data_IF_269320759820
#
_entry.id   IF_269320759820
#
_cell.length_a   1.000
_cell.length_b   1.000
_cell.length_c   1.000
_cell.angle_alpha   90.00
_cell.angle_beta   90.00
_cell.angle_gamma   90.00
#
_symmetry.space_group_name_H-M   'P 1'
#
loop_
_entity.id
_entity.type
_entity.pdbx_description
1 polymer ?
#
# COMPACT_ATOMS: atom_id res chain seq x y z
N UNK A 1 21.40 45.65 50.65
CA UNK A 1 22.13 45.51 48.91
C UNK A 1 23.19 44.23 49.10
N UNK A 2 23.82 43.99 49.67
CA UNK A 2 24.78 42.31 50.26
C UNK A 2 24.01 40.96 49.51
N UNK A 3 22.62 41.26 50.36
CA UNK A 3 22.02 39.68 49.72
C UNK A 3 21.79 39.72 48.67
N UNK A 4 21.52 41.16 47.98
CA UNK A 4 20.81 40.54 46.00
C UNK A 4 22.33 40.22 45.22
N UNK A 5 23.68 40.25 45.83
CA UNK A 5 24.98 40.14 44.70
C UNK A 5 25.13 38.47 44.76
N UNK A 6 24.51 37.73 46.29
CA UNK A 6 24.91 36.71 46.71
C UNK A 6 23.84 35.56 45.78
N UNK A 7 22.45 35.86 45.72
CA UNK A 7 21.17 35.46 45.15
C UNK A 7 21.73 35.35 44.34
N UNK A 8 21.93 36.52 43.03
CA UNK A 8 22.52 36.64 42.45
C UNK A 8 23.43 35.63 41.20
N UNK A 9 24.75 35.21 42.19
CA UNK A 9 25.55 34.57 41.89
C UNK A 9 25.20 32.79 41.91
N UNK A 10 24.15 32.63 42.91
CA UNK A 10 24.37 31.41 42.96
C UNK A 10 23.10 30.80 41.92
N UNK A 11 21.75 32.01 41.67
CA UNK A 11 20.72 31.57 41.17
C UNK A 11 22.12 31.79 39.41
N UNK A 12 22.74 32.28 38.80
CA UNK A 12 23.35 32.17 37.60
C UNK A 12 23.92 30.96 37.88
N UNK A 13 24.57 30.55 38.69
CA UNK A 13 25.15 28.68 38.15
C UNK A 13 24.55 27.91 38.57
N UNK A 14 23.00 27.81 39.37
CA UNK A 14 21.57 27.01 39.10
C UNK A 14 21.46 26.63 37.77
N UNK A 15 21.16 28.03 37.23
CA UNK A 15 20.55 27.91 35.98
C UNK A 15 21.74 27.76 34.97
N UNK A 16 22.89 27.70 35.41
CA UNK A 16 24.07 27.53 34.30
C UNK A 16 23.97 25.57 34.33
N UNK A 17 23.74 24.88 35.39
CA UNK A 17 23.97 23.95 35.56
C UNK A 17 22.51 23.10 34.94
N UNK A 18 21.57 23.42 35.37
CA UNK A 18 20.28 23.48 34.42
C UNK A 18 20.41 23.07 32.94
N UNK A 19 20.86 24.29 32.54
CA UNK A 19 21.11 24.50 30.96
C UNK A 19 22.50 23.50 30.14
N UNK A 20 23.23 23.07 31.31
CA UNK A 20 23.90 21.61 30.68
C UNK A 20 22.96 20.51 30.79
N UNK A 21 22.12 20.11 31.97
CA UNK A 21 21.67 19.03 31.65
C UNK A 21 20.52 19.18 30.64
N UNK A 22 19.55 20.44 30.44
CA UNK A 22 18.44 20.09 29.63
C UNK A 22 19.86 19.58 27.78
N UNK A 23 20.82 20.32 27.50
CA UNK A 23 21.49 19.49 26.66
C UNK A 23 21.55 18.58 26.47
N UNK A 24 22.07 18.40 27.66
CA UNK A 24 22.30 16.43 27.68
C UNK A 24 21.21 15.71 27.30
N UNK A 25 20.22 16.32 27.63
CA UNK A 25 18.82 15.27 27.46
C UNK A 25 18.09 15.30 26.17
N UNK A 26 18.50 16.84 25.91
CA UNK A 26 17.77 17.29 24.31
C UNK A 26 18.54 16.28 23.05
N UNK A 27 17.85 15.34 22.82
CA UNK A 27 18.00 14.45 21.65
C UNK A 27 17.46 15.43 20.46
N UNK A 28 18.73 16.41 20.20
CA UNK A 28 18.19 17.50 18.87
C UNK A 28 18.21 16.85 17.08
N UNK A 29 17.98 15.06 17.54
CA UNK A 29 18.01 14.73 16.34
C UNK A 29 17.09 13.27 16.44
N UNK A 30 16.09 12.85 16.20
CA UNK A 30 14.64 11.79 16.09
C UNK A 30 16.20 10.81 16.32
N UNK A 31 16.13 10.34 17.57
CA UNK A 31 16.48 8.65 17.42
C UNK A 31 15.59 7.73 16.59
N UNK A 32 15.70 7.14 15.79
CA UNK A 32 14.84 5.89 14.92
C UNK A 32 15.28 4.53 16.16
N UNK A 33 14.25 5.00 16.43
CA UNK A 33 13.96 3.15 17.56
C UNK A 33 13.50 2.24 16.25
N UNK A 34 13.94 1.28 15.67
CA UNK A 34 13.85 0.34 15.23
C UNK A 34 13.02 -0.41 16.27
N UNK A 35 12.31 -0.65 16.70
CA UNK A 35 11.29 -1.63 16.98
C UNK A 35 11.55 -3.10 16.27
N UNK A 36 11.86 -3.76 17.25
CA UNK A 36 12.35 -5.07 16.66
C UNK A 36 10.34 -5.78 16.60
N UNK A 37 9.94 -5.68 15.70
CA UNK A 37 8.82 -6.49 14.94
C UNK A 37 8.95 -7.59 15.65
N UNK A 38 8.75 -8.13 17.16
CA UNK A 38 8.21 -9.26 17.40
C UNK A 38 6.92 -9.88 17.21
N UNK A 39 6.90 -9.97 16.08
CA UNK A 39 5.46 -11.05 15.41
C UNK A 39 4.06 -10.44 14.23
N UNK A 40 4.28 -11.51 13.45
CA UNK A 40 3.71 -11.20 12.27
C UNK A 40 3.09 -10.02 11.42
N UNK A 41 2.92 -10.85 9.96
CA UNK A 41 3.49 -11.90 9.33
C UNK A 41 4.30 -11.55 8.38
N UNK A 42 5.13 -12.40 7.89
CA UNK A 42 6.37 -12.06 7.22
C UNK A 42 6.20 -11.66 5.79
N UNK A 43 5.85 -10.19 5.36
CA UNK A 43 6.15 -9.28 4.44
C UNK A 43 7.19 -8.66 4.09
N UNK A 44 8.02 -10.02 3.44
CA UNK A 44 9.75 -9.84 2.78
C UNK A 44 9.44 -8.96 1.85
N UNK A 45 9.34 -7.54 2.07
CA UNK A 45 9.59 -7.08 1.25
C UNK A 45 11.08 -6.96 0.42
N UNK A 46 11.16 -7.68 -0.84
CA UNK A 46 12.50 -7.60 -1.31
C UNK A 46 12.40 -6.39 -2.82
N UNK A 47 13.59 -6.07 -2.36
CA UNK A 47 14.25 -4.89 -3.50
C UNK A 47 13.90 -5.40 -4.55
N UNK A 48 13.15 -5.45 -5.55
CA UNK A 48 13.27 -5.85 -7.18
C UNK A 48 14.16 -4.75 -7.78
N UNK A 49 15.23 -5.38 -8.76
CA UNK A 49 15.66 -4.56 -9.60
C UNK A 49 14.63 -3.85 -10.98
N UNK A 50 14.88 -2.32 -11.11
CA UNK A 50 14.24 -1.95 -11.79
C UNK A 50 14.50 -1.72 -13.38
N UNK A 51 14.08 -1.48 -14.38
CA UNK A 51 14.59 -1.63 -15.83
C UNK A 51 14.84 -0.22 -16.33
N UNK A 52 15.58 0.27 -17.06
CA UNK A 52 16.13 2.06 -17.00
C UNK A 52 14.66 2.55 -17.86
N UNK A 53 13.86 1.91 -17.83
CA UNK A 53 12.70 2.49 -18.63
C UNK A 53 11.48 2.70 -17.40
N UNK A 54 12.11 2.12 -15.98
CA UNK A 54 10.97 2.08 -14.87
C UNK A 54 10.15 0.95 -14.98
N UNK A 55 9.90 0.18 -15.50
CA UNK A 55 9.39 -0.92 -15.50
C UNK A 55 10.10 -2.20 -14.63
N UNK A 56 9.07 -2.95 -14.62
CA UNK A 56 8.95 -4.07 -13.72
C UNK A 56 9.06 -5.58 -14.27
N UNK A 57 9.46 -6.30 -14.40
CA UNK A 57 9.18 -8.04 -15.04
C UNK A 57 9.22 -8.59 -13.98
N UNK A 58 8.09 -9.62 -13.83
CA UNK A 58 8.14 -10.23 -12.45
C UNK A 58 7.05 -11.43 -13.44
N UNK A 59 8.06 -12.82 -12.59
CA UNK A 59 7.21 -14.19 -12.77
C UNK A 59 6.93 -14.81 -11.68
N UNK A 60 5.61 -15.28 -11.77
CA UNK A 60 4.35 -15.20 -10.57
C UNK A 60 5.04 -17.09 -10.53
N UNK A 61 5.67 -17.71 -9.58
CA UNK A 61 5.37 -19.19 -9.97
C UNK A 61 4.41 -19.77 -9.35
N UNK A 62 4.21 -19.22 -8.12
CA UNK A 62 2.52 -20.41 -7.59
C UNK A 62 2.19 -19.27 -6.44
N UNK A 63 1.04 -18.92 -5.90
CA UNK A 63 0.26 -18.84 -5.34
C UNK A 63 0.05 -19.62 -4.19
N UNK A 64 0.09 -19.57 -2.88
CA UNK A 64 -0.27 -20.15 -1.95
C UNK A 64 -1.85 -20.76 -2.00
N UNK A 65 -2.54 -21.65 -1.45
CA UNK A 65 -3.98 -22.29 -1.34
C UNK A 65 -4.88 -21.19 -1.51
N UNK A 66 -4.68 -20.35 -0.44
CA UNK A 66 -5.86 -19.22 0.44
C UNK A 66 -4.90 -17.93 -0.30
N UNK A 67 -4.00 -17.52 -0.90
CA UNK A 67 -3.33 -16.26 -1.76
C UNK A 67 -4.31 -15.67 -2.78
N UNK A 68 -4.79 -14.31 -2.66
CA UNK A 68 -5.49 -13.67 -3.70
C UNK A 68 -4.23 -12.80 -3.96
N UNK A 69 -4.27 -12.66 -5.09
CA UNK A 69 -3.54 -11.34 -5.97
C UNK A 69 -4.58 -10.49 -6.31
N UNK A 70 -4.29 -9.32 -6.07
CA UNK A 70 -4.99 -7.97 -6.22
C UNK A 70 -4.25 -7.41 -7.21
N UNK A 71 -5.10 -6.99 -8.79
CA UNK A 71 -4.36 -6.55 -9.70
C UNK A 71 -4.85 -5.43 -9.99
N UNK A 72 -4.43 -4.24 -10.46
CA UNK A 72 -5.06 -3.30 -11.23
C UNK A 72 -4.56 -3.31 -12.93
N UNK A 73 -5.20 -3.74 -13.63
CA UNK A 73 -4.99 -3.85 -15.09
C UNK A 73 -5.82 -2.56 -15.91
N UNK A 74 -4.64 -2.09 -16.46
CA UNK A 74 -5.20 -0.31 -17.31
C UNK A 74 -5.53 -1.00 -18.51
N UNK A 75 -4.19 -1.62 -18.82
CA UNK A 75 -4.02 -2.19 -20.39
C UNK A 75 -3.55 -3.36 -21.01
N UNK A 76 -3.85 -3.96 -21.66
CA UNK A 76 -3.41 -5.55 -22.53
C UNK A 76 -3.10 -5.60 -23.48
N UNK A 77 -2.48 -6.11 -23.73
CA UNK A 77 -1.48 -6.63 -25.18
C UNK A 77 -1.04 -7.55 -25.48
N UNK A 78 -2.27 -8.65 -25.78
CA UNK A 78 -1.48 -10.36 -25.90
C UNK A 78 -1.36 -10.33 -27.33
N UNK A 79 -0.49 -11.07 -27.89
CA UNK A 79 -0.34 -11.80 -29.50
C UNK A 79 -1.46 -12.29 -29.59
N UNK A 80 -1.97 -13.39 -28.81
CA UNK A 80 -2.85 -14.21 -29.10
C UNK A 80 -4.08 -13.98 -27.90
N UNK A 81 -4.85 -14.80 -28.13
CA UNK A 81 -6.48 -14.24 -27.31
C UNK A 81 -6.30 -14.75 -26.07
N UNK A 82 -6.46 -13.65 -25.42
CA UNK A 82 -6.82 -13.94 -23.94
C UNK A 82 -7.86 -14.88 -23.37
N UNK A 83 -8.29 -16.47 -22.87
CA UNK A 83 -9.11 -16.36 -21.53
C UNK A 83 -9.51 -15.75 -20.38
N UNK A 84 -10.48 -15.03 -20.22
CA UNK A 84 -11.00 -14.73 -18.89
C UNK A 84 -12.36 -15.31 -18.61
N UNK A 85 -11.78 -15.95 -17.37
CA UNK A 85 -12.88 -15.90 -16.49
C UNK A 85 -13.70 -14.89 -15.51
N UNK A 86 -15.05 -14.34 -15.53
CA UNK A 86 -15.35 -13.27 -14.99
C UNK A 86 -16.44 -14.04 -14.11
N UNK A 87 -16.52 -13.45 -12.57
CA UNK A 87 -17.54 -14.03 -11.86
C UNK A 87 -18.33 -12.83 -11.62
N UNK A 88 -17.96 -11.37 -11.49
CA UNK A 88 -18.51 -10.42 -11.12
C UNK A 88 -18.24 -9.35 -11.63
N UNK A 89 -18.93 -8.08 -12.30
CA UNK A 89 -18.60 -7.00 -13.19
C UNK A 89 -19.51 -5.97 -12.00
N UNK A 90 -19.00 -4.83 -11.70
CA UNK A 90 -19.64 -3.62 -11.00
C UNK A 90 -19.17 -2.52 -11.52
N UNK A 91 -20.56 -1.61 -12.44
CA UNK A 91 -20.37 -0.35 -13.21
C UNK A 91 -21.17 0.57 -13.06
N UNK A 92 -20.94 1.65 -12.83
CA UNK A 92 -21.53 2.57 -12.94
C UNK A 92 -22.65 3.10 -14.25
N UNK A 93 -22.19 2.86 -15.16
CA UNK A 93 -22.43 2.97 -16.76
C UNK A 93 -22.96 1.59 -17.13
N UNK A 94 -24.05 2.07 -18.20
CA UNK A 94 -24.52 0.89 -18.93
C UNK A 94 -23.05 -0.24 -19.33
N UNK A 95 -23.19 -1.30 -19.74
CA UNK A 95 -22.53 -2.31 -19.85
C UNK A 95 -22.92 -3.08 -21.18
N UNK A 96 -22.35 -2.08 -22.37
CA UNK A 96 -22.97 -2.81 -23.79
C UNK A 96 -21.94 -4.54 -24.02
N UNK A 97 -22.39 -5.61 -24.09
CA UNK A 97 -21.76 -6.77 -24.41
C UNK A 97 -22.38 -7.50 -25.39
N UNK A 98 -21.36 -8.60 -26.50
CA UNK A 98 -21.85 -9.57 -27.50
C UNK A 98 -21.98 -10.32 -26.58
N UNK A 99 -23.01 -11.30 -26.30
CA UNK A 99 -23.37 -12.77 -26.35
C UNK A 99 -23.58 -13.65 -27.76
N UNK A 100 -22.77 -14.56 -27.69
CA UNK A 100 -23.35 -15.55 -28.84
C UNK A 100 -23.79 -16.61 -28.60
N UNK A 101 -24.28 -17.42 -27.24
CA UNK A 101 -24.84 -18.15 -26.40
C UNK A 101 -25.10 -17.56 -25.15
N UNK A 102 -25.82 -18.38 -24.67
CA UNK A 102 -26.80 -18.17 -23.34
C UNK A 102 -27.59 -19.80 -22.89
N UNK A 103 -26.99 -20.34 -21.96
CA UNK A 103 -27.63 -21.98 -21.47
C UNK A 103 -27.65 -22.86 -22.44
N UNK A 104 -26.44 -22.39 -23.30
CA UNK A 104 -26.83 -23.99 -24.39
C UNK A 104 -27.63 -23.29 -25.56
N UNK A 105 -27.99 -22.29 -25.86
CA UNK A 105 -28.39 -22.23 -27.17
C UNK A 105 -27.78 -20.48 -27.66
N UNK A 106 -27.73 -21.04 -28.75
CA UNK A 106 -26.92 -19.36 -29.55
C UNK A 106 -28.03 -18.53 -29.33
N UNK A 107 -27.56 -17.13 -29.53
CA UNK A 107 -27.81 -15.94 -29.91
C UNK A 107 -27.66 -15.46 -31.50
N UNK A 108 -28.71 -15.67 -31.80
CA UNK A 108 -29.24 -15.37 -33.28
C UNK A 108 -29.96 -14.06 -33.80
N UNK A 109 -30.49 -13.19 -32.70
CA UNK A 109 -31.17 -12.46 -32.92
C UNK A 109 -31.44 -11.29 -31.78
N UNK A 110 -30.91 -9.68 -31.98
CA UNK A 110 -30.71 -9.24 -30.74
C UNK A 110 -32.12 -8.61 -30.35
N UNK A 111 -33.01 -9.43 -30.22
CA UNK A 111 -33.69 -9.46 -29.59
C UNK A 111 -33.98 -9.03 -28.09
N UNK A 112 -34.76 -9.01 -26.96
CA UNK A 112 -34.80 -8.74 -25.31
C UNK A 112 -34.63 -10.36 -25.31
N UNK A 113 -33.39 -10.28 -24.22
CA UNK A 113 -32.95 -11.72 -23.91
C UNK A 113 -34.05 -11.60 -22.08
N UNK A 114 -34.63 -12.82 -21.95
CA UNK A 114 -35.17 -13.04 -20.55
C UNK A 114 -34.31 -13.43 -19.36
N UNK A 115 -33.54 -12.31 -18.27
CA UNK A 115 -32.97 -12.72 -17.45
C UNK A 115 -33.84 -13.00 -16.22
N UNK A 116 -33.51 -13.66 -15.05
CA UNK A 116 -33.92 -13.84 -13.58
C UNK A 116 -33.22 -12.49 -12.87
N UNK A 117 -34.01 -11.85 -11.98
CA UNK A 117 -33.38 -10.86 -11.40
C UNK A 117 -33.81 -11.44 -9.62
N UNK A 118 -32.72 -11.94 -8.87
CA UNK A 118 -33.14 -12.47 -8.00
C UNK A 118 -33.05 -11.52 -6.63
#
# INVERSE_FOLDING_TARGET
MKIDLYSKVVLTVIAGCLMILVLRGADFAPKAYADNLTETPSAQFGLVPMNEDGSINVVVKSFGANDIMDVRIKDIDTYDEMKVSITDISTTDELAVNIDEVGGSSVSSGGPIKVKID
#
